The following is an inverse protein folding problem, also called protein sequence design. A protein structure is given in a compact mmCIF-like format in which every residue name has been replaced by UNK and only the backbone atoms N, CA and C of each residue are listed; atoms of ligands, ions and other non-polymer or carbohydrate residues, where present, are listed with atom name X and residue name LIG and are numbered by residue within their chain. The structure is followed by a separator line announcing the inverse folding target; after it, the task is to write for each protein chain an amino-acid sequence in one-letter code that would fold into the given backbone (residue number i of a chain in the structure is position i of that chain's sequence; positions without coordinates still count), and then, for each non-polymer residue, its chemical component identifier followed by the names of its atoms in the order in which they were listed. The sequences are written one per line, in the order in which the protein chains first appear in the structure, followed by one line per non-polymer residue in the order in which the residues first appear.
data_IF_187332270735
#
_entry.id   IF_187332270735
#
_cell.length_a   1.000
_cell.length_b   1.000
_cell.length_c   1.000
_cell.angle_alpha   90.00
_cell.angle_beta   90.00
_cell.angle_gamma   90.00
#
_symmetry.space_group_name_H-M   'P 1'
#
loop_
_entity.id
_entity.type
_entity.pdbx_description
1 polymer ?
#
# COMPACT_ATOMS: atom_id res chain seq x y z
N UNK A 1 -5.92 14.19 12.26
CA UNK A 1 -6.34 13.18 10.95
C UNK A 1 -7.39 14.06 10.19
N UNK A 2 -7.03 14.32 9.04
CA UNK A 2 -7.93 14.82 8.31
C UNK A 2 -8.76 13.83 7.22
N UNK A 3 -10.52 13.91 7.26
CA UNK A 3 -11.29 12.56 7.07
C UNK A 3 -12.16 13.16 6.13
N UNK A 4 -12.86 12.41 5.08
CA UNK A 4 -13.98 12.90 4.41
C UNK A 4 -14.92 13.00 5.19
N UNK A 5 -16.13 13.59 5.43
CA UNK A 5 -17.49 13.54 5.81
C UNK A 5 -18.27 14.09 4.97
N UNK A 6 -19.49 13.46 4.23
CA UNK A 6 -19.67 12.64 4.52
C UNK A 6 -18.88 11.57 3.73
N UNK A 7 -19.06 10.26 4.05
CA UNK A 7 -18.20 9.04 3.41
C UNK A 7 -19.55 8.47 2.44
N UNK A 8 -19.49 8.15 1.26
CA UNK A 8 -20.02 7.91 0.40
C UNK A 8 -20.55 6.45 0.77
N UNK A 9 -22.03 5.60 0.42
CA UNK A 9 -22.02 4.13 1.29
C UNK A 9 -21.83 3.48 0.20
N UNK A 10 -21.24 3.29 -0.94
CA UNK A 10 -20.77 2.79 -1.80
C UNK A 10 -18.95 2.68 -1.48
N UNK A 11 -18.63 3.49 -0.68
CA UNK A 11 -17.00 3.65 -0.31
C UNK A 11 -16.85 2.58 0.96
N UNK A 12 -18.01 2.84 1.69
CA UNK A 12 -18.56 2.43 3.12
C UNK A 12 -18.46 0.75 2.52
N UNK A 13 -19.38 0.41 2.03
CA UNK A 13 -19.91 -0.94 1.75
C UNK A 13 -18.72 -2.13 0.72
N UNK A 14 -17.62 -1.32 0.59
CA UNK A 14 -16.54 -1.93 -0.18
C UNK A 14 -16.87 -2.10 -1.69
N UNK A 15 -18.10 -2.10 -1.94
CA UNK A 15 -19.23 -2.19 -3.47
C UNK A 15 -18.23 -1.28 -4.64
N UNK A 16 -17.95 -0.07 -4.22
CA UNK A 16 -16.83 0.77 -5.49
C UNK A 16 -15.72 -0.07 -5.49
N UNK A 17 -14.99 -0.83 -4.67
CA UNK A 17 -13.46 -1.56 -5.62
C UNK A 17 -14.08 -2.70 -5.97
N UNK A 18 -15.20 -3.72 -5.69
CA UNK A 18 -15.57 -4.55 -6.05
C UNK A 18 -16.09 -4.28 -7.84
N UNK A 19 -16.77 -2.99 -7.90
CA UNK A 19 -17.41 -2.98 -9.70
C UNK A 19 -15.88 -1.90 -10.45
N UNK A 20 -15.06 -1.82 -10.15
CA UNK A 20 -14.00 -1.17 -10.25
C UNK A 20 -12.84 -2.64 -10.46
N UNK A 21 -12.83 -3.38 -9.90
CA UNK A 21 -11.80 -4.30 -10.04
C UNK A 21 -11.44 -5.09 -11.57
N UNK A 22 -12.31 -5.04 -12.37
CA UNK A 22 -12.35 -5.39 -13.93
C UNK A 22 -11.35 -4.87 -14.55
N UNK A 23 -12.54 -3.23 -14.58
CA UNK A 23 -12.09 -2.39 -15.27
C UNK A 23 -10.17 -1.33 -15.09
N UNK A 24 -10.19 -1.57 -13.75
CA UNK A 24 -9.02 -0.90 -13.35
C UNK A 24 -7.81 -1.80 -13.31
N UNK A 25 -7.89 -2.47 -12.14
CA UNK A 25 -7.10 -3.67 -11.46
C UNK A 25 -6.95 -4.90 -12.07
N UNK A 26 -7.66 -5.21 -13.27
CA UNK A 26 -6.90 -6.03 -14.40
C UNK A 26 -7.26 -5.45 -15.65
N UNK A 27 -6.45 -4.25 -15.95
CA UNK A 27 -6.35 -3.64 -16.84
C UNK A 27 -4.81 -3.71 -17.63
N UNK A 28 -4.58 -4.23 -19.07
CA UNK A 28 -3.27 -4.75 -19.08
C UNK A 28 -1.88 -3.97 -17.95
N UNK A 29 -2.06 -2.58 -18.84
CA UNK A 29 -0.83 -1.39 -18.22
C UNK A 29 -0.73 -1.48 -16.95
N UNK A 30 -1.95 -1.43 -15.65
CA UNK A 30 -1.89 -2.11 -14.35
C UNK A 30 -1.46 -3.25 -13.96
N UNK A 31 -1.62 -4.34 -14.98
CA UNK A 31 -0.77 -5.31 -14.50
C UNK A 31 0.29 -5.68 -14.69
N UNK A 32 0.85 -5.23 -15.77
CA UNK A 32 2.17 -5.08 -16.70
C UNK A 32 3.21 -4.22 -15.47
N UNK A 33 2.64 -2.95 -15.05
CA UNK A 33 2.88 -2.20 -13.58
C UNK A 33 3.31 -2.67 -12.40
N UNK A 34 2.23 -3.37 -12.09
CA UNK A 34 2.06 -4.24 -10.44
C UNK A 34 3.23 -5.79 -10.61
N UNK A 35 3.34 -6.27 -11.71
CA UNK A 35 3.96 -7.40 -11.57
C UNK A 35 5.53 -7.39 -12.37
N UNK A 36 5.57 -6.11 -12.48
CA UNK A 36 7.00 -5.39 -12.89
C UNK A 36 8.10 -5.44 -11.73
N UNK A 37 9.15 -6.40 -11.88
CA UNK A 37 10.22 -6.93 -10.92
C UNK A 37 10.77 -5.58 -10.01
N UNK A 38 10.48 -4.70 -10.12
CA UNK A 38 11.04 -3.27 -9.44
C UNK A 38 10.00 -2.59 -8.53
N UNK A 39 8.78 -3.19 -8.73
CA UNK A 39 7.66 -2.54 -7.98
C UNK A 39 7.65 -2.35 -6.56
N UNK A 40 8.41 -3.59 -6.01
CA UNK A 40 7.91 -3.72 -4.84
C UNK A 40 9.10 -3.63 -4.00
N UNK A 41 10.83 -3.39 -4.78
CA UNK A 41 11.58 -3.21 -3.94
C UNK A 41 11.78 -2.89 -3.03
N UNK A 42 11.00 -1.81 -2.77
CA UNK A 42 11.58 -1.09 -1.62
C UNK A 42 10.34 -1.70 -0.15
N UNK A 43 9.33 -2.22 -0.32
CA UNK A 43 8.75 -2.56 0.50
C UNK A 43 9.26 -4.25 0.56
N UNK A 44 9.88 -4.65 -0.11
CA UNK A 44 10.31 -6.30 -0.08
C UNK A 44 11.49 -5.96 0.99
N UNK A 45 12.07 -4.97 0.56
CA UNK A 45 13.31 -5.27 1.36
C UNK A 45 13.06 -4.31 2.77
N UNK A 46 12.20 -3.66 3.05
CA UNK A 46 12.17 -3.46 4.37
C UNK A 46 11.02 -4.27 5.36
N UNK A 47 10.36 -5.07 4.12
CA UNK A 47 9.48 -6.50 4.75
C UNK A 47 10.55 -7.24 5.33
N UNK A 48 11.77 -7.58 4.74
CA UNK A 48 12.53 -8.52 5.12
C UNK A 48 13.39 -8.32 6.42
N UNK A 49 13.84 -6.81 6.53
CA UNK A 49 14.32 -6.70 7.58
C UNK A 49 13.97 -7.02 8.87
N UNK A 50 12.63 -7.07 8.89
CA UNK A 50 11.40 -7.59 10.03
C UNK A 50 11.49 -9.20 10.08
N UNK A 51 10.88 -9.56 8.75
CA UNK A 51 9.87 -11.24 8.67
C UNK A 51 10.58 -11.72 7.68
N UNK A 52 11.65 -12.52 7.56
CA UNK A 52 12.48 -13.30 7.29
C UNK A 52 12.13 -14.60 6.38
N UNK A 53 10.79 -15.18 7.27
CA UNK A 53 9.91 -16.43 7.10
C UNK A 53 8.17 -16.37 7.61
N UNK A 54 7.78 -17.33 7.08
CA UNK A 54 6.35 -17.54 8.14
C UNK A 54 5.71 -17.76 7.28
N UNK A 55 4.11 -16.92 7.95
CA UNK A 55 2.74 -16.65 7.70
C UNK A 55 2.83 -15.52 7.49
N UNK A 56 2.68 -15.19 6.27
CA UNK A 56 1.94 -14.03 5.78
C UNK A 56 0.78 -13.18 5.19
N UNK A 57 0.00 -12.52 5.88
CA UNK A 57 -1.01 -11.54 5.17
C UNK A 57 -1.06 -10.55 4.76
N UNK A 58 -1.64 -10.12 3.30
CA UNK A 58 -1.79 -9.07 2.80
C UNK A 58 -3.37 -8.87 2.73
N UNK A 59 -3.32 -7.88 3.14
CA UNK A 59 -4.79 -6.74 3.37
C UNK A 59 -5.09 -5.91 2.37
N UNK A 60 -6.36 -6.09 1.51
CA UNK A 60 -6.12 -5.13 0.59
C UNK A 60 -5.38 -5.88 -0.31
N UNK A 61 -4.98 -6.68 -0.60
CA UNK A 61 -4.42 -7.22 -1.41
C UNK A 61 -4.18 -6.88 -3.29
N UNK A 62 -5.24 -6.91 -3.68
CA UNK A 62 -6.18 -6.95 -4.45
C UNK A 62 -5.52 -7.85 -5.98
N UNK A 63 -4.63 -7.57 -7.14
CA UNK A 63 -4.62 -8.77 -7.54
C UNK A 63 -2.81 -9.90 -7.33
N UNK A 64 -2.78 -9.65 -5.80
CA UNK A 64 -1.93 -10.16 -4.62
C UNK A 64 0.11 -10.14 -5.45
N UNK A 65 -0.17 -9.34 -6.20
CA UNK A 65 1.16 -8.82 -6.95
C UNK A 65 1.96 -8.82 -5.83
N UNK A 66 2.62 -7.71 -4.79
CA UNK A 66 3.01 -8.09 -3.81
C UNK A 66 3.69 -9.46 -3.19
N UNK A 67 2.15 -10.09 -2.68
CA UNK A 67 2.44 -11.77 -2.29
C UNK A 67 2.69 -12.73 -3.67
N UNK A 68 2.90 -12.27 -4.71
CA UNK A 68 3.87 -13.40 -6.14
C UNK A 68 4.98 -12.86 -5.85
N UNK A 69 5.75 -11.54 -6.12
CA UNK A 69 6.75 -11.09 -5.75
C UNK A 69 7.62 -11.83 -4.38
N UNK A 70 7.05 -11.67 -3.49
CA UNK A 70 7.81 -11.86 -2.19
C UNK A 70 7.39 -13.57 -2.51
N UNK A 71 6.71 -14.35 -3.31
CA UNK A 71 6.57 -16.21 -3.42
C UNK A 71 7.97 -16.29 -3.67
N UNK A 72 8.08 -15.30 -5.46
CA UNK A 72 8.99 -15.53 -6.40
C UNK A 72 10.28 -15.13 -5.94
N UNK A 73 10.28 -14.40 -5.13
CA UNK A 73 11.63 -13.63 -5.20
C UNK A 73 12.45 -14.70 -3.70
N UNK A 74 11.68 -15.33 -2.68
CA UNK A 74 12.38 -15.95 -1.86
C UNK A 74 11.41 -17.40 -1.77
N UNK A 75 11.71 -18.54 -2.67
CA UNK A 75 10.75 -19.88 -2.59
C UNK A 75 11.28 -20.48 -1.07
N UNK A 76 9.98 -20.91 -0.84
CA UNK A 76 9.91 -21.68 0.53
C UNK A 76 9.81 -21.30 1.94
N UNK A 77 10.08 -19.35 1.78
CA UNK A 77 10.73 -19.05 2.85
C UNK A 77 9.25 -18.49 3.52
N UNK A 78 7.99 -18.48 2.37
CA UNK A 78 6.66 -17.78 3.25
C UNK A 78 5.52 -18.59 2.50
N UNK A 79 4.43 -18.80 3.51
CA UNK A 79 3.06 -19.33 3.30
C UNK A 79 2.08 -17.75 3.24
N UNK A 80 1.95 -17.52 1.86
CA UNK A 80 1.10 -16.05 1.74
C UNK A 80 -0.30 -16.62 1.71
N UNK A 81 -1.03 -15.92 2.54
CA UNK A 81 -2.54 -15.53 1.65
C UNK A 81 -2.56 -13.90 1.74
N UNK A 82 -3.99 -13.42 0.82
CA UNK A 82 -4.04 -12.40 0.74
C UNK A 82 -6.07 -12.34 1.00
N UNK A 83 -6.35 -10.94 1.49
CA UNK A 83 -7.76 -10.43 1.28
C UNK A 83 -8.45 -9.20 0.51
N UNK A 84 -9.31 -9.29 0.10
CA UNK A 84 -9.66 -7.97 -0.47
C UNK A 84 -11.50 -8.25 -0.63
N UNK A 85 -11.99 -7.16 -1.14
CA UNK A 85 -13.05 -7.10 -1.15
C UNK A 85 -13.46 -6.95 -3.10
N UNK A 86 -12.78 -6.68 -3.70
CA UNK A 86 -12.71 -6.82 -5.12
C UNK A 86 -12.62 -8.36 -5.76
N UNK A 87 -13.61 -9.06 -5.77
CA UNK A 87 -13.72 -10.55 -6.39
C UNK A 87 -13.06 -10.51 -7.76
N UNK A 88 -12.99 -9.78 -8.56
CA UNK A 88 -12.22 -9.97 -10.15
C UNK A 88 -10.66 -10.38 -9.79
N UNK A 89 -10.57 -8.93 -8.70
CA UNK A 89 -8.68 -9.00 -8.43
C UNK A 89 -8.21 -10.15 -7.93
N UNK A 90 -9.11 -10.61 -6.69
CA UNK A 90 -8.63 -11.81 -6.05
C UNK A 90 -8.84 -13.21 -6.96
N UNK A 91 -9.80 -13.22 -7.69
CA UNK A 91 -9.88 -14.57 -8.91
C UNK A 91 -8.29 -14.15 -9.71
N UNK A 92 -7.85 -13.13 -10.25
CA UNK A 92 -6.62 -13.08 -10.64
C UNK A 92 -5.07 -13.77 -9.59
N UNK A 93 -5.27 -12.97 -7.99
CA UNK A 93 -4.26 -13.48 -7.21
C UNK A 93 -3.83 -15.03 -7.18
N UNK A 94 -5.60 -15.87 -7.23
CA UNK A 94 -5.49 -17.32 -7.12
C UNK A 94 -5.40 -17.72 -8.17
N UNK A 95 -5.45 -16.78 -9.42
CA UNK A 95 -4.70 -17.86 -10.73
C UNK A 95 -3.38 -17.70 -10.62
N UNK A 96 -2.70 -17.00 -9.92
CA UNK A 96 -1.27 -16.66 -9.84
C UNK A 96 -0.92 -17.89 -8.32
N UNK A 97 -1.32 -18.56 -8.25
CA UNK A 97 -1.06 -19.32 -7.01
C UNK A 97 -0.98 -18.60 -5.24
N UNK A 98 -1.79 -17.08 -5.35
CA UNK A 98 -1.69 -16.84 -3.77
C UNK A 98 -3.32 -17.48 -3.34
N UNK A 99 -3.76 -17.81 -2.12
CA UNK A 99 -4.51 -18.12 -0.98
C UNK A 99 -5.05 -16.83 -1.27
N UNK A 100 -5.84 -16.81 -1.12
CA UNK A 100 -7.37 -15.18 -1.51
C UNK A 100 -8.05 -15.93 -0.64
N UNK A 101 -8.59 -14.78 0.29
CA UNK A 101 -10.23 -15.03 1.12
C UNK A 101 -10.72 -13.11 0.35
N UNK A 102 -11.77 -13.37 0.17
CA UNK A 102 -12.94 -12.68 -0.22
C UNK A 102 -13.67 -11.70 1.13
N UNK A 103 -13.92 -10.73 1.35
CA UNK A 103 -14.36 -10.31 2.03
C UNK A 103 -14.00 -9.43 3.00
N UNK A 104 -14.71 -8.02 3.92
CA UNK A 104 -14.15 -7.28 4.51
C UNK A 104 -13.05 -7.94 5.61
N UNK A 105 -11.82 -7.59 5.73
CA UNK A 105 -10.78 -8.35 6.97
C UNK A 105 -11.66 -8.31 7.97
N UNK A 106 -12.26 -7.52 8.94
CA UNK A 106 -12.47 -7.09 10.52
C UNK A 106 -13.68 -8.56 10.70
N UNK A 107 -13.99 -8.98 9.29
CA UNK A 107 -15.57 -9.86 9.43
C UNK A 107 -14.65 -11.51 9.08
N UNK A 108 -13.44 -11.42 8.43
CA UNK A 108 -13.01 -13.04 8.04
C UNK A 108 -12.61 -13.23 9.47
N UNK A 109 -12.94 -14.43 9.33
CA UNK A 109 -12.80 -15.90 10.48
C UNK A 109 -11.65 -16.41 9.82
N UNK A 110 -10.31 -16.18 10.72
CA UNK A 110 -8.94 -16.66 10.50
C UNK A 110 -9.00 -18.22 11.02
N UNK A 111 -9.63 -18.51 12.14
CA UNK A 111 -10.01 -19.52 13.27
C UNK A 111 -8.51 -18.94 14.14
N UNK A 112 -8.00 -20.62 14.06
CA UNK A 112 -6.39 -20.28 14.84
C UNK A 112 -5.37 -20.46 14.39
N UNK A 113 -5.16 -19.49 12.22
CA UNK A 113 -4.38 -19.02 12.00
C UNK A 113 -3.35 -17.43 12.84
N UNK A 114 -2.44 -17.35 13.09
CA UNK A 114 -1.47 -16.45 13.01
C UNK A 114 -0.62 -16.34 12.59
N UNK A 115 -0.62 -15.00 12.07
CA UNK A 115 0.94 -14.71 11.04
C UNK A 115 2.17 -14.09 11.92
N UNK A 116 3.07 -14.23 11.00
CA UNK A 116 4.26 -13.85 11.34
C UNK A 116 4.35 -12.10 10.79
N UNK A 117 4.04 -11.80 10.03
CA UNK A 117 3.31 -10.79 8.94
C UNK A 117 2.06 -10.21 8.88
N UNK A 118 1.62 -9.12 8.89
CA UNK A 118 0.25 -8.67 8.21
C UNK A 118 0.72 -7.20 7.51
N UNK A 119 0.43 -6.98 6.22
CA UNK A 119 1.12 -5.71 5.64
C UNK A 119 -0.62 -4.74 4.60
N UNK A 120 -0.75 -4.03 4.91
CA UNK A 120 -1.33 -2.56 4.64
C UNK A 120 -0.67 -1.99 3.62
N UNK A 121 -0.76 -2.44 2.08
CA UNK A 121 0.05 -1.39 1.47
C UNK A 121 -0.89 -0.59 0.45
N UNK A 122 -0.97 0.93 0.72
CA UNK A 122 -2.17 1.71 0.41
C UNK A 122 -3.59 1.22 1.02
N UNK A 123 -3.63 1.25 1.69
CA UNK A 123 -5.08 0.45 2.07
C UNK A 123 -5.69 1.32 3.44
N UNK A 124 -5.08 2.04 4.40
CA UNK A 124 -5.88 2.57 5.55
C UNK A 124 -6.37 3.60 5.39
N UNK A 125 -6.35 4.53 4.29
CA UNK A 125 -6.66 5.75 3.60
C UNK A 125 -7.95 5.24 3.00
N UNK A 126 -7.93 4.42 2.46
CA UNK A 126 -9.63 4.17 1.85
C UNK A 126 -10.68 3.57 2.98
N UNK A 127 -10.43 2.93 4.69
CA UNK A 127 -11.12 2.44 5.25
C UNK A 127 -12.19 3.34 6.20
N UNK A 128 -13.02 3.43 6.53
CA UNK A 128 -14.29 4.20 6.71
C UNK A 128 -13.30 3.74 8.43
N UNK A 129 -13.39 2.68 9.13
CA UNK A 129 -12.76 2.40 10.45
C UNK A 129 -11.89 1.52 10.57
N UNK A 130 -11.41 2.41 10.41
CA UNK A 130 -9.20 2.02 10.33
C UNK A 130 -8.54 1.11 11.26
N UNK A 131 -9.35 1.44 12.32
CA UNK A 131 -8.99 0.96 14.09
C UNK A 131 -9.78 -0.40 13.86
N UNK A 132 -10.58 -0.99 13.90
CA UNK A 132 -10.88 -2.14 13.74
C UNK A 132 -10.31 -3.34 13.11
N UNK A 133 -9.33 -2.68 11.60
CA UNK A 133 -8.53 -3.15 10.93
C UNK A 133 -7.19 -3.18 11.28
N UNK A 134 -7.18 -2.75 12.83
CA UNK A 134 -5.45 -1.98 12.96
C UNK A 134 -5.85 -3.33 14.12
N UNK A 135 -7.00 -3.82 15.17
CA UNK A 135 -7.31 -4.27 16.27
C UNK A 135 -7.04 -6.07 15.89
N UNK A 136 -8.13 -6.36 14.75
CA UNK A 136 -8.01 -7.74 14.28
C UNK A 136 -6.44 -7.92 13.46
N UNK A 137 -5.42 -7.25 12.88
CA UNK A 137 -4.00 -7.20 12.69
C UNK A 137 -3.58 -7.67 13.93
N UNK A 138 -3.69 -6.91 14.91
CA UNK A 138 -3.15 -7.35 16.21
C UNK A 138 -3.42 -8.13 17.11
N UNK A 139 -4.89 -9.01 16.93
CA UNK A 139 -5.14 -10.11 17.01
C UNK A 139 -4.39 -11.45 16.51
N UNK A 140 -4.41 -11.07 15.02
CA UNK A 140 -4.04 -12.46 14.14
C UNK A 140 -2.50 -12.34 14.54
N UNK A 141 -1.84 -11.15 14.50
CA UNK A 141 -0.12 -11.34 14.40
C UNK A 141 0.07 -12.64 15.87
N UNK A 142 1.12 -13.49 15.35
CA UNK A 142 2.33 -13.99 16.36
C UNK A 142 2.83 -13.07 17.84
N UNK A 143 3.14 -13.45 18.70
CA UNK A 143 3.87 -12.38 19.58
C UNK A 143 5.40 -12.53 19.17
N UNK A 144 5.82 -10.83 18.82
CA UNK A 144 6.85 -10.22 18.02
C UNK A 144 6.77 -10.39 16.79
N UNK A 145 5.40 -10.70 16.26
CA UNK A 145 5.19 -10.42 14.73
C UNK A 145 4.76 -9.20 14.43
N UNK A 146 4.90 -8.64 13.00
CA UNK A 146 5.24 -7.68 12.51
C UNK A 146 3.96 -7.36 11.51
N UNK A 147 3.31 -5.54 11.83
CA UNK A 147 2.46 -5.17 11.02
C UNK A 147 2.89 -4.51 10.28
N UNK A 148 3.11 -3.92 9.05
CA UNK A 148 3.85 -3.10 7.91
C UNK A 148 2.44 -2.38 7.22
N UNK A 149 2.93 -1.13 7.60
CA UNK A 149 1.45 0.35 6.89
C UNK A 149 1.83 1.03 5.92
N UNK A 150 1.29 1.40 4.86
CA UNK A 150 1.95 2.41 4.21
C UNK A 150 0.63 2.88 3.58
N UNK A 151 0.73 4.31 4.13
CA UNK A 151 0.08 4.93 3.46
C UNK A 151 0.53 6.32 2.67
N UNK A 152 -0.09 7.07 1.91
CA UNK A 152 0.12 8.89 1.23
C UNK A 152 0.16 9.90 2.80
N UNK A 153 1.24 10.08 2.24
CA UNK A 153 1.87 11.57 3.20
C UNK A 153 1.18 12.59 2.68
N UNK A 154 0.11 13.86 3.34
CA UNK A 154 -0.76 14.66 3.21
C UNK A 154 0.32 16.04 3.79
N UNK A 155 1.58 15.51 3.97
CA UNK A 155 2.65 16.71 3.89
C UNK A 155 3.93 16.15 3.41
N UNK A 156 3.45 15.54 1.98
CA UNK A 156 4.43 15.93 1.03
C UNK A 156 4.76 16.75 -0.03
N UNK A 157 6.19 17.10 -0.40
CA UNK A 157 6.33 18.04 -1.78
C UNK A 157 5.30 18.09 -2.42
N UNK A 158 4.84 16.90 -2.93
CA UNK A 158 3.06 16.63 -4.03
C UNK A 158 1.88 17.12 -3.50
N UNK A 159 1.77 16.90 -2.36
CA UNK A 159 0.97 17.98 -1.87
C UNK A 159 1.07 19.18 -1.74
N UNK A 160 2.57 19.62 -0.99
CA UNK A 160 2.19 21.34 -1.28
C UNK A 160 2.26 22.15 -2.55
N UNK A 161 2.54 21.14 -3.32
CA UNK A 161 2.58 21.98 -5.15
C UNK A 161 1.35 22.01 -5.75
N UNK A 162 0.84 21.02 -5.32
CA UNK A 162 -0.36 20.25 -6.38
C UNK A 162 -1.68 20.75 -5.52
N UNK A 163 -1.64 20.53 -4.12
CA UNK A 163 -3.16 21.02 -3.08
C UNK A 163 -3.97 19.78 -3.73
N UNK A 164 -5.39 20.39 -3.82
CA UNK A 164 -6.58 19.59 -4.34
C UNK A 164 -6.07 18.42 -5.59
N UNK A 165 -5.16 19.13 -6.70
CA UNK A 165 -4.57 18.64 -7.64
C UNK A 165 -4.45 17.52 -7.89
N UNK A 166 -3.28 16.91 -7.16
CA UNK A 166 -3.07 16.01 -6.53
C UNK A 166 -3.56 14.78 -6.23
N UNK A 167 -3.47 13.51 -6.95
CA UNK A 167 -4.14 12.56 -7.54
C UNK A 167 -4.59 11.46 -6.18
N UNK A 168 -3.99 11.24 -5.32
CA UNK A 168 -4.32 11.24 -3.71
C UNK A 168 -5.00 11.83 -3.41
N UNK A 169 -5.70 13.27 -3.32
CA UNK A 169 -6.24 13.78 -3.01
C UNK A 169 -7.80 13.26 -3.54
N UNK A 170 -8.23 12.32 -3.56
CA UNK A 170 -9.45 11.70 -4.36
C UNK A 170 -10.55 11.32 -3.23
N UNK A 171 -12.22 11.17 -4.14
CA UNK A 171 -12.87 10.35 -2.99
C UNK A 171 -13.20 9.47 -2.27
N UNK A 172 -12.24 7.76 -2.87
CA UNK A 172 -12.07 6.71 -2.82
C UNK A 172 -10.94 7.21 -0.91
N UNK A 173 -10.05 8.27 -0.91
CA UNK A 173 -9.24 8.30 0.07
C UNK A 173 -9.94 9.17 1.13
N UNK A 174 -10.76 8.54 2.47
CA UNK A 174 -11.42 8.80 3.14
C UNK A 174 -10.64 9.53 4.89
N UNK A 175 -9.05 8.77 4.45
CA UNK A 175 -8.45 9.19 5.64
C UNK A 175 -7.39 9.74 5.00
N UNK A 176 -6.79 10.95 5.31
CA UNK A 176 -5.47 11.68 5.24
C UNK A 176 -4.61 11.98 6.31
N UNK A 177 -3.50 11.43 5.99
CA UNK A 177 -2.06 10.58 7.24
C UNK A 177 -1.05 11.79 7.03
N UNK A 178 -1.12 12.56 8.34
CA UNK A 178 0.74 12.74 8.59
C UNK A 178 1.23 11.89 9.58
N UNK A 179 2.76 12.57 9.63
CA UNK A 179 3.70 11.66 10.40
C UNK A 179 3.19 11.68 11.81
N UNK A 180 2.38 12.41 12.09
CA UNK A 180 2.39 12.89 14.09
C UNK A 180 0.32 12.24 14.16
N UNK A 181 -0.24 12.45 12.76
CA UNK A 181 -1.61 11.53 13.24
C UNK A 181 -1.67 9.99 12.82
N UNK A 182 -0.26 9.99 12.26
CA UNK A 182 -0.08 7.95 11.83
C UNK A 182 0.49 7.70 13.20
N UNK A 183 1.18 8.10 14.02
CA UNK A 183 1.83 8.28 15.38
C UNK A 183 0.64 7.90 16.12
N UNK A 184 0.26 8.94 16.54
CA UNK A 184 -1.21 9.06 16.91
C UNK A 184 -2.22 7.91 16.80
N UNK A 185 -2.54 7.28 15.51
CA UNK A 185 -3.12 6.40 15.04
C UNK A 185 -2.93 5.12 15.68
N UNK A 186 -1.03 4.89 15.14
CA UNK A 186 -0.82 3.79 15.85
C UNK A 186 -0.87 3.11 17.53
N UNK A 187 -0.81 4.07 18.22
CA UNK A 187 -1.11 4.27 19.81
C UNK A 187 -1.68 4.10 20.36
N UNK A 188 -3.02 3.94 19.32
CA UNK A 188 -4.55 3.28 19.60
C UNK A 188 -4.40 1.74 19.91
N UNK A 189 -3.38 1.46 19.29
CA UNK A 189 -3.42 -0.50 19.47
C UNK A 189 -2.50 -0.92 20.49
N UNK A 190 -2.70 -0.98 21.72
CA UNK A 190 -2.10 -1.33 22.78
C UNK A 190 -1.00 -2.48 23.28
N UNK A 191 -1.85 -3.89 22.26
CA UNK A 191 -0.90 -4.64 22.19
C UNK A 191 0.43 -4.81 21.35
N UNK A 192 0.58 -3.50 20.50
CA UNK A 192 1.73 -3.43 19.49
C UNK A 192 2.45 -2.23 19.72
N UNK A 193 3.73 -2.46 19.82
CA UNK A 193 4.90 -0.99 19.68
C UNK A 193 4.98 -0.27 18.53
N UNK A 194 5.51 0.66 18.60
CA UNK A 194 6.06 1.47 17.21
C UNK A 194 7.40 1.10 16.96
N UNK A 195 8.22 0.34 16.39
CA UNK A 195 9.39 0.03 15.86
C UNK A 195 9.79 0.85 14.75
N UNK A 196 9.25 1.50 13.88
CA UNK A 196 9.53 2.30 12.66
C UNK A 196 8.85 2.88 11.81
N UNK A 197 8.88 4.33 11.95
CA UNK A 197 8.34 5.19 11.27
C UNK A 197 9.12 5.96 10.46
N UNK A 198 9.23 6.02 8.89
CA UNK A 198 10.16 6.71 8.03
C UNK A 198 9.31 7.02 6.73
N UNK A 199 9.50 7.62 5.96
CA UNK A 199 8.57 7.97 4.67
C UNK A 199 9.77 7.06 3.54
N UNK A 200 9.11 7.26 2.36
CA UNK A 200 9.19 6.83 1.33
C UNK A 200 8.66 7.47 -0.12
N UNK A 201 9.08 7.00 -1.29
CA UNK A 201 9.09 7.67 -2.60
C UNK A 201 8.76 8.64 -2.62
N UNK A 202 9.36 9.38 -4.02
CA UNK A 202 8.93 10.48 -4.40
C UNK A 202 8.80 10.00 -6.11
N UNK A 203 7.92 10.61 -7.17
CA UNK A 203 7.86 10.18 -8.34
C UNK A 203 7.33 11.53 -8.73
N UNK A 204 8.34 12.23 -8.96
CA UNK A 204 8.29 13.86 -10.11
C UNK A 204 7.40 13.58 -11.24
N UNK A 205 7.32 12.88 -12.23
CA UNK A 205 6.76 12.28 -13.31
C UNK A 205 5.27 12.86 -12.99
N UNK A 206 4.92 12.06 -11.49
CA UNK A 206 3.44 11.97 -10.88
C UNK A 206 2.88 13.50 -11.22
N UNK A 207 4.01 14.52 -10.32
CA UNK A 207 3.60 15.74 -10.30
C UNK A 207 3.74 16.61 -11.58
N UNK A 208 4.59 16.36 -12.41
CA UNK A 208 4.34 16.77 -13.95
C UNK A 208 3.28 16.41 -15.13
N UNK A 209 2.29 15.37 -14.38
CA UNK A 209 1.55 14.91 -14.88
C UNK A 209 0.11 15.33 -13.98
N UNK A 210 -0.10 15.81 -13.16
CA UNK A 210 -0.79 15.91 -12.31
C UNK A 210 -0.97 18.02 -12.60
N UNK A 211 0.37 18.81 -12.66
CA UNK A 211 0.49 19.78 -12.96
C UNK A 211 -0.08 20.01 -14.61
N UNK A 212 0.14 19.63 -15.69
CA UNK A 212 -0.35 19.42 -16.88
C UNK A 212 -1.72 19.32 -17.09
N UNK A 213 -2.49 18.34 -16.18
CA UNK A 213 -3.71 16.96 -16.67
C UNK A 213 -4.99 18.10 -16.31
N UNK A 214 -4.80 19.61 -15.79
CA UNK A 214 -5.83 20.75 -15.83
C UNK A 214 -7.57 20.21 -15.20
N UNK A 215 -7.45 18.85 -14.63
CA UNK A 215 -8.40 17.85 -14.30
C UNK A 215 -8.34 17.80 -12.83
N UNK A 216 -9.46 18.02 -12.05
CA UNK A 216 -9.36 17.45 -10.32
C UNK A 216 -9.40 16.14 -10.24
N UNK A 217 -9.51 15.46 -10.98
CA UNK A 217 -9.13 13.63 -11.44
C UNK A 217 -8.52 13.35 -12.44
N UNK A 218 -7.76 12.52 -12.12
CA UNK A 218 -7.03 11.83 -13.24
C UNK A 218 -7.48 10.44 -13.75
N UNK A 219 -7.53 9.67 -15.01
CA UNK A 219 -8.72 8.78 -15.45
C UNK A 219 -7.74 7.44 -14.87
N UNK A 220 -8.09 6.54 -14.59
CA UNK A 220 -7.86 5.11 -14.53
C UNK A 220 -5.95 4.86 -15.71
N UNK A 221 -7.11 4.80 -16.84
CA UNK A 221 -5.75 4.52 -17.80
C UNK A 221 -4.57 5.05 -17.82
N UNK A 222 -4.88 6.16 -17.61
CA UNK A 222 -3.72 7.70 -17.15
C UNK A 222 -2.83 6.94 -16.07
N UNK A 223 -3.10 6.70 -15.30
CA UNK A 223 -2.55 6.22 -14.28
C UNK A 223 -1.86 5.26 -13.83
N UNK A 224 -2.56 3.67 -14.75
CA UNK A 224 -1.91 2.66 -15.32
C UNK A 224 -1.45 2.96 -16.23
N UNK A 225 -1.01 3.40 -17.27
CA UNK A 225 -0.28 4.06 -18.08
C UNK A 225 1.12 4.82 -17.47
N UNK A 226 1.30 5.41 -16.60
CA UNK A 226 2.08 6.29 -16.00
C UNK A 226 2.99 4.97 -15.09
N UNK A 227 2.36 4.34 -14.31
CA UNK A 227 2.75 3.20 -13.82
C UNK A 227 3.68 2.11 -14.32
N UNK A 228 2.96 1.85 -15.22
CA UNK A 228 3.83 0.81 -16.36
C UNK A 228 5.02 1.79 -16.87
N UNK A 229 4.84 2.53 -17.07
CA UNK A 229 6.06 3.59 -17.66
C UNK A 229 7.35 3.54 -16.73
N UNK A 230 6.51 4.20 -15.87
CA UNK A 230 7.53 4.31 -14.53
C UNK A 230 8.56 3.19 -13.79
N UNK A 231 7.81 2.02 -13.83
CA UNK A 231 8.68 0.91 -13.73
C UNK A 231 9.06 0.19 -14.93
N UNK A 232 8.73 1.09 -16.05
CA UNK A 232 9.94 0.21 -17.10
C UNK A 232 11.14 1.13 -17.21
N UNK A 233 11.16 2.73 -16.99
CA UNK A 233 12.16 3.45 -16.61
C UNK A 233 13.27 2.61 -16.04
N UNK A 234 12.09 2.38 -14.62
CA UNK A 234 13.41 1.78 -12.93
C UNK A 234 14.27 0.26 -13.95
N UNK A 235 13.39 -0.28 -14.55
CA UNK A 235 14.49 -1.31 -15.07
C UNK A 235 15.66 -1.02 -16.40
N UNK A 236 15.27 0.26 -16.85
CA UNK A 236 16.44 0.41 -18.00
C UNK A 236 17.97 0.85 -17.54
N UNK A 237 18.89 -0.25 -17.89
CA UNK A 237 20.09 -0.01 -17.18
C UNK A 237 20.72 1.11 -18.04
N UNK A 238 20.52 1.87 -18.81
CA UNK A 238 20.86 3.36 -19.63
C UNK A 238 20.49 4.29 -18.29
N UNK A 239 19.54 4.31 -17.77
CA UNK A 239 19.67 5.27 -16.76
C UNK A 239 20.19 5.52 -15.73
N UNK A 240 21.32 4.42 -15.20
CA UNK A 240 21.45 4.53 -13.83
C UNK A 240 22.09 5.97 -13.33
N UNK A 241 22.80 6.52 -14.37
CA UNK A 241 23.50 7.93 -13.54
C UNK A 241 22.43 8.78 -12.82
N UNK A 242 21.00 8.99 -13.85
CA UNK A 242 19.96 9.45 -13.49
C UNK A 242 19.22 9.13 -12.44
N UNK A 243 19.27 7.62 -12.41
CA UNK A 243 18.79 6.67 -10.98
C UNK A 243 19.65 7.44 -9.86
N UNK A 244 21.09 7.72 -9.92
CA UNK A 244 22.30 7.95 -8.70
C UNK A 244 21.28 9.61 -8.60
N UNK A 245 20.83 10.57 -9.50
CA UNK A 245 20.49 12.02 -9.10
C UNK A 245 19.03 11.88 -8.22
N UNK A 246 18.53 10.83 -8.79
CA UNK A 246 16.85 10.47 -8.38
C UNK A 246 17.34 10.25 -6.51
N UNK A 247 17.44 9.14 -6.45
CA UNK A 247 18.06 8.38 -4.93
C UNK A 247 18.61 9.62 -4.13
N UNK A 248 19.33 10.86 -4.42
CA UNK A 248 19.74 11.39 -3.95
C UNK A 248 18.37 12.50 -3.27
N UNK A 249 17.92 13.01 -4.41
CA UNK A 249 16.58 13.76 -4.25
C UNK A 249 15.61 13.40 -3.28
N UNK A 250 15.26 12.21 -3.63
CA UNK A 250 14.73 11.32 -2.63
C UNK A 250 15.34 11.15 -1.39
N UNK A 251 16.61 10.60 -0.85
CA UNK A 251 17.01 10.83 0.29
C UNK A 251 16.79 12.31 0.72
N UNK A 252 16.95 13.10 0.35
CA UNK A 252 16.43 14.61 0.53
C UNK A 252 15.03 14.51 0.67
N UNK A 253 13.95 14.53 0.30
CA UNK A 253 12.81 14.46 0.59
C UNK A 253 12.19 13.21 1.80
N UNK A 254 13.00 12.35 2.33
CA UNK A 254 12.80 11.80 2.92
C UNK A 254 13.30 12.33 4.23
N UNK A 255 14.32 13.25 4.09
CA UNK A 255 15.15 13.74 5.26
C UNK A 255 14.10 15.11 6.00
N UNK A 256 13.83 15.76 5.03
CA UNK A 256 13.08 16.70 4.99
C UNK A 256 11.66 16.54 5.19
N UNK A 257 10.85 15.80 5.66
CA UNK A 257 9.60 14.63 5.47
C UNK A 257 8.56 15.21 4.46
N UNK A 258 9.29 15.05 3.44
CA UNK A 258 8.81 15.75 1.90
C UNK A 258 8.34 14.49 1.06
N UNK A 259 8.40 13.32 1.63
CA UNK A 259 8.19 12.48 0.58
C UNK A 259 6.80 11.62 0.30
N UNK A 260 6.42 11.00 -0.38
CA UNK A 260 5.04 10.91 -0.85
C UNK A 260 4.59 9.99 0.26
N UNK A 261 5.44 8.96 0.26
CA UNK A 261 4.78 8.38 1.25
C UNK A 261 4.84 7.89 2.83
N UNK A 262 4.19 7.48 3.96
CA UNK A 262 4.29 7.16 5.26
C UNK A 262 4.63 5.65 5.42
N UNK A 263 5.75 5.33 6.36
CA UNK A 263 5.23 3.38 5.99
C UNK A 263 6.34 3.30 7.65
N UNK A 264 5.07 2.51 8.59
CA UNK A 264 4.88 2.39 9.87
C UNK A 264 5.12 0.47 9.71
N UNK A 265 6.15 0.31 11.07
CA UNK A 265 6.12 -0.74 11.52
C UNK A 265 5.95 -0.82 12.79
N UNK A 266 4.75 -1.90 13.39
CA UNK A 266 4.82 -1.93 14.18
C UNK A 266 4.89 -3.34 15.05
N UNK A 267 5.50 -3.77 15.68
CA UNK A 267 5.26 -5.49 16.36
C UNK A 267 4.89 -5.76 17.76
N UNK A 268 3.90 -7.30 17.28
CA UNK A 268 3.05 -7.50 18.56
C UNK A 268 3.79 -7.79 19.83
N UNK A 269 3.75 -7.01 20.91
CA UNK A 269 4.30 -7.52 22.29
C UNK A 269 4.67 -8.91 22.61
N UNK A 270 5.18 -9.23 23.88
CA UNK A 270 5.05 -10.45 24.07
C UNK A 270 4.14 -10.50 25.37
N UNK A 271 3.46 -10.89 25.09
CA UNK A 271 2.08 -10.71 26.28
C UNK A 271 2.62 -11.86 27.38
#
# INVERSE_FOLDING_TARGET
MIYANPVEVELASGEFYDRRGAPYYLSPDKLAGDYAPVRFERELRLFRAYCRGGAVLDVGCSTGAFLFQLKARFPGAYTVAGTDVAGAALDHAESRGIEAVRGSFPEIDFGFRRFDAITFWAVLEHLVQPRTFLAQAAALLKPGGHCFILVPNLKSLATRLLGAKYRYIMPDHVNYFTEETLKRFAATERACELVRLSQSHFNPLVILQDLRGGTVRVADEARARLLKRTTALKQHRLLEPAKWVYSGIERMLVATGLADNLVLVLRKKFL
#
